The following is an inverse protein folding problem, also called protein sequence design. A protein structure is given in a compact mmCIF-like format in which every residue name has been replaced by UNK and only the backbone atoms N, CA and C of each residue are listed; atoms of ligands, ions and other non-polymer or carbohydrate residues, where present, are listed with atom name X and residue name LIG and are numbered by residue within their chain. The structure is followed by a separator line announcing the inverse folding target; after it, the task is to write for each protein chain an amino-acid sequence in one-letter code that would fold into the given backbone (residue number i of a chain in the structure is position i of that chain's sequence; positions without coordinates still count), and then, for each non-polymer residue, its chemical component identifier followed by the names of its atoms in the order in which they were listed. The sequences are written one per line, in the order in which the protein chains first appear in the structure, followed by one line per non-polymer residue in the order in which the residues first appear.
data_IF_005897882043
#
_entry.id   IF_005897882043
#
_cell.length_a   1.000
_cell.length_b   1.000
_cell.length_c   1.000
_cell.angle_alpha   90.00
_cell.angle_beta   90.00
_cell.angle_gamma   90.00
#
_symmetry.space_group_name_H-M   'P 1'
#
loop_
_entity.id
_entity.type
_entity.pdbx_description
1 polymer ?
#
# COMPACT_ATOMS: atom_id res chain seq x y z
N UNK A 1 -26.90 21.60 -27.82
CA UNK A 1 -26.25 21.78 -26.54
C UNK A 1 -25.65 20.70 -26.02
N UNK A 2 -24.39 20.87 -26.11
CA UNK A 2 -23.10 19.76 -25.53
C UNK A 2 -23.07 20.14 -24.29
N UNK A 3 -23.35 18.83 -23.19
CA UNK A 3 -23.15 19.15 -21.99
C UNK A 3 -21.73 18.82 -21.38
N UNK A 4 -20.39 19.72 -21.36
CA UNK A 4 -19.55 19.20 -21.04
C UNK A 4 -19.79 18.78 -19.56
N UNK A 5 -19.76 18.03 -19.57
CA UNK A 5 -19.21 17.20 -18.44
C UNK A 5 -18.40 17.53 -17.52
N UNK A 6 -17.35 18.55 -17.52
CA UNK A 6 -16.47 19.45 -16.49
C UNK A 6 -16.61 17.94 -15.39
N UNK A 7 -16.34 16.57 -15.49
CA UNK A 7 -15.79 16.27 -14.22
C UNK A 7 -14.31 16.82 -13.95
N UNK A 8 -14.09 17.70 -13.76
CA UNK A 8 -12.51 17.84 -12.70
C UNK A 8 -12.31 15.93 -12.20
N UNK A 9 -11.27 15.56 -12.76
CA UNK A 9 -10.48 14.51 -12.04
C UNK A 9 -10.10 14.71 -10.69
N UNK A 10 -10.48 13.98 -9.87
CA UNK A 10 -9.78 13.96 -8.61
C UNK A 10 -8.22 14.22 -8.51
N UNK A 11 -7.61 14.82 -7.68
CA UNK A 11 -6.30 14.97 -7.90
C UNK A 11 -5.28 13.64 -7.13
N UNK A 12 -4.07 13.75 -7.29
CA UNK A 12 -3.24 12.38 -6.76
C UNK A 12 -3.48 11.59 -5.89
N UNK A 13 -3.88 13.16 -4.75
CA UNK A 13 -3.64 12.27 -3.63
C UNK A 13 -5.27 12.08 -2.75
N UNK A 14 -6.42 12.50 -3.54
CA UNK A 14 -7.70 11.83 -3.40
C UNK A 14 -7.59 10.81 -3.95
N UNK A 15 -7.67 10.62 -4.88
CA UNK A 15 -7.49 9.24 -5.61
C UNK A 15 -6.61 8.20 -4.87
N UNK A 16 -5.70 8.71 -4.43
CA UNK A 16 -4.85 7.72 -3.53
C UNK A 16 -5.72 7.11 -1.90
N UNK A 17 -5.96 8.58 -1.53
CA UNK A 17 -6.80 7.71 -0.28
C UNK A 17 -7.74 7.41 -0.54
N UNK A 18 -8.88 7.26 -1.84
CA UNK A 18 -9.74 6.38 -1.89
C UNK A 18 -9.36 5.11 -2.51
N UNK A 19 -8.40 4.68 -3.01
CA UNK A 19 -7.71 3.26 -2.71
C UNK A 19 -7.44 3.03 -1.80
N UNK A 20 -6.74 3.98 -1.00
CA UNK A 20 -6.14 3.00 -0.15
C UNK A 20 -7.29 2.90 0.95
N UNK A 21 -7.88 3.97 1.28
CA UNK A 21 -9.57 3.66 2.07
C UNK A 21 -9.93 2.49 2.21
N UNK A 22 -10.40 2.45 0.53
CA UNK A 22 -11.50 0.70 0.50
C UNK A 22 -10.95 -0.05 0.52
N UNK A 23 -9.69 -0.21 0.21
CA UNK A 23 -8.17 -1.51 0.60
C UNK A 23 -8.85 -1.84 1.89
N UNK A 24 -8.35 -0.27 2.98
CA UNK A 24 -8.20 -0.50 4.79
C UNK A 24 -9.55 -1.15 4.84
N UNK A 25 -10.73 -0.53 4.69
CA UNK A 25 -12.14 -0.69 5.00
C UNK A 25 -12.09 -2.58 4.97
N UNK A 26 -11.73 -3.15 3.82
CA UNK A 26 -11.97 -4.46 3.35
C UNK A 26 -11.09 -5.01 3.59
N UNK A 27 -9.74 -4.46 4.21
CA UNK A 27 -9.15 -5.46 4.94
C UNK A 27 -9.26 -5.52 6.15
N UNK A 28 -10.21 -4.63 6.53
CA UNK A 28 -10.20 -4.37 8.52
C UNK A 28 -8.64 -3.96 9.23
N UNK A 29 -8.07 -3.04 7.67
CA UNK A 29 -6.56 -2.82 8.47
C UNK A 29 -6.68 -1.45 9.58
N UNK A 30 -6.06 -1.09 10.38
CA UNK A 30 -5.23 -1.02 11.68
C UNK A 30 -4.15 -1.23 12.53
N UNK A 31 -3.90 -0.90 13.75
CA UNK A 31 -2.85 -0.91 14.69
C UNK A 31 -2.04 -2.35 14.72
N UNK A 32 -0.87 -1.77 13.85
CA UNK A 32 0.43 -3.49 14.27
C UNK A 32 0.36 -3.91 12.76
N UNK A 33 -0.97 -3.69 12.11
CA UNK A 33 -0.85 -4.20 10.60
C UNK A 33 0.07 -3.63 9.48
N UNK A 34 0.97 -3.78 8.83
CA UNK A 34 1.43 -3.50 7.68
C UNK A 34 1.03 -3.15 6.00
N UNK A 35 0.88 -2.18 5.56
CA UNK A 35 0.50 -1.74 4.19
C UNK A 35 2.03 -1.60 3.60
N UNK A 36 2.46 -2.61 2.43
CA UNK A 36 4.10 -2.57 1.45
C UNK A 36 2.97 -1.10 0.37
N UNK A 37 4.19 -0.47 -0.23
CA UNK A 37 3.51 0.45 -0.61
C UNK A 37 4.79 0.48 -2.40
N UNK A 38 4.08 0.20 -3.33
CA UNK A 38 5.33 -0.03 -4.60
C UNK A 38 4.83 1.43 -5.15
N UNK A 39 5.39 1.87 -5.95
CA UNK A 39 5.08 3.26 -6.55
C UNK A 39 6.35 3.67 -7.70
N UNK A 40 5.79 3.62 -9.10
CA UNK A 40 6.55 4.26 -10.10
C UNK A 40 5.87 5.40 -10.43
N UNK A 41 6.73 6.31 -10.11
CA UNK A 41 5.67 8.09 -10.42
C UNK A 41 6.09 8.64 -11.52
N UNK A 42 6.89 7.62 -12.92
CA UNK A 42 6.75 8.29 -13.57
C UNK A 42 5.72 7.62 -14.88
N UNK A 43 5.33 6.21 -13.99
CA UNK A 43 3.76 5.58 -15.06
C UNK A 43 2.70 6.52 -14.12
N UNK A 44 3.05 7.27 -13.36
CA UNK A 44 1.74 8.10 -12.44
C UNK A 44 1.53 9.20 -13.34
N UNK A 45 2.54 9.56 -13.80
CA UNK A 45 2.67 11.20 -14.56
C UNK A 45 2.40 11.04 -15.76
N UNK A 46 2.62 9.17 -17.08
CA UNK A 46 2.14 9.04 -18.44
C UNK A 46 3.48 9.14 -19.04
N UNK A 47 4.72 10.30 -18.67
CA UNK A 47 5.41 10.34 -19.67
C UNK A 47 6.86 10.63 -19.13
N UNK A 48 7.79 10.73 -19.70
CA UNK A 48 9.06 10.97 -19.24
C UNK A 48 9.67 12.60 -18.14
N UNK A 49 9.25 12.78 -17.15
CA UNK A 49 9.13 13.10 -16.37
C UNK A 49 10.70 13.93 -16.01
N UNK A 50 10.89 15.25 -15.51
CA UNK A 50 12.04 15.27 -14.37
C UNK A 50 11.95 15.57 -13.31
N UNK A 51 13.22 15.00 -12.58
CA UNK A 51 13.08 14.82 -11.48
C UNK A 51 12.44 15.77 -10.56
N UNK A 52 12.33 17.03 -10.68
CA UNK A 52 11.41 18.03 -9.87
C UNK A 52 9.85 17.65 -9.83
N UNK A 53 9.03 17.33 -11.24
CA UNK A 53 7.75 16.59 -11.32
C UNK A 53 7.90 15.25 -10.51
N UNK A 54 8.70 14.31 -10.69
CA UNK A 54 8.79 13.13 -9.93
C UNK A 54 8.36 13.02 -8.61
N UNK A 55 9.36 14.59 -7.77
CA UNK A 55 9.04 14.60 -6.73
C UNK A 55 7.63 15.02 -6.09
N UNK A 56 7.19 15.89 -7.15
CA UNK A 56 6.02 16.30 -6.57
C UNK A 56 4.65 15.51 -7.16
N UNK A 57 5.02 14.46 -7.94
CA UNK A 57 3.77 13.63 -7.59
C UNK A 57 3.78 12.14 -6.55
N UNK A 58 5.02 12.20 -5.90
CA UNK A 58 5.61 11.38 -4.58
C UNK A 58 5.11 12.11 -3.81
N UNK A 59 4.79 13.75 -3.62
CA UNK A 59 4.42 14.56 -2.32
C UNK A 59 3.09 13.72 -2.26
N UNK A 60 2.14 14.38 -3.49
CA UNK A 60 0.51 13.73 -3.40
C UNK A 60 0.23 12.72 -2.83
N UNK A 61 1.35 11.56 -3.59
CA UNK A 61 0.57 10.12 -3.31
C UNK A 61 0.65 10.19 -1.74
N UNK A 62 2.02 10.54 -0.97
CA UNK A 62 1.77 10.53 -0.21
C UNK A 62 1.63 11.06 0.98
N UNK A 63 1.28 12.48 0.68
CA UNK A 63 -0.80 13.15 1.46
C UNK A 63 -1.72 12.00 1.42
N UNK A 64 -1.86 11.50 0.33
CA UNK A 64 -2.98 10.45 0.55
C UNK A 64 -2.41 9.36 1.08
N UNK A 65 -1.73 8.85 1.04
CA UNK A 65 -1.19 7.40 1.88
C UNK A 65 -1.26 8.25 3.50
N UNK A 66 -0.85 9.17 4.03
CA UNK A 66 -0.80 9.51 5.18
C UNK A 66 -2.21 9.57 5.82
N UNK A 67 -2.90 10.73 4.93
CA UNK A 67 -4.29 10.91 5.48
C UNK A 67 -4.94 9.55 5.80
N UNK A 68 -5.06 8.36 5.22
CA UNK A 68 -5.78 7.03 5.33
C UNK A 68 -5.43 6.23 6.72
N UNK A 69 -3.60 6.54 6.45
CA UNK A 69 -2.66 5.57 7.66
C UNK A 69 -2.92 6.39 8.87
N UNK A 70 -2.72 7.64 8.74
CA UNK A 70 -3.72 8.37 10.29
C UNK A 70 -5.03 8.10 10.66
N UNK A 71 -5.79 7.79 10.05
CA UNK A 71 -7.30 7.70 10.22
C UNK A 71 -7.65 5.89 10.74
N UNK A 72 -6.82 5.30 10.30
CA UNK A 72 -6.69 3.59 10.66
C UNK A 72 -5.67 3.31 11.51
N UNK A 73 -5.01 3.64 11.41
CA UNK A 73 -3.77 3.68 12.39
C UNK A 73 -2.65 2.73 11.67
N UNK A 74 -2.85 1.87 10.74
CA UNK A 74 -1.85 0.85 10.32
C UNK A 74 -0.45 1.35 9.57
N UNK A 75 0.68 0.65 9.33
CA UNK A 75 2.14 1.49 9.67
C UNK A 75 2.09 1.23 8.04
N UNK A 76 3.01 1.95 7.30
CA UNK A 76 3.44 2.04 5.88
C UNK A 76 4.73 1.86 5.87
N UNK A 77 4.97 1.31 4.65
CA UNK A 77 6.53 0.53 4.26
C UNK A 77 6.54 0.90 2.75
N UNK A 78 7.92 1.29 2.28
CA UNK A 78 7.59 2.14 1.20
C UNK A 78 8.76 1.26 0.11
N UNK A 79 8.57 0.97 -1.06
CA UNK A 79 8.93 -0.20 -1.64
C UNK A 79 10.40 0.80 -2.29
N UNK A 80 11.56 0.57 -2.28
CA UNK A 80 12.21 1.30 -3.41
C UNK A 80 12.28 0.11 -4.70
N UNK A 81 13.04 1.36 -5.86
CA UNK A 81 13.22 0.89 -7.13
C UNK A 81 14.50 -0.40 -7.00
N UNK A 82 14.42 -1.33 -8.32
CA UNK A 82 15.90 -2.57 -8.19
C UNK A 82 16.73 -2.19 -8.13
N UNK A 83 17.31 -0.73 -8.19
CA UNK A 83 18.84 -0.39 -7.92
C UNK A 83 19.08 -0.04 -6.23
N UNK A 84 17.90 -0.19 -5.13
CA UNK A 84 18.36 -0.48 -3.80
C UNK A 84 18.09 -1.96 -3.51
N UNK A 85 17.75 -2.61 -4.25
CA UNK A 85 16.89 -4.53 -3.66
C UNK A 85 15.76 -4.23 -4.00
N UNK A 86 15.28 -3.26 -3.84
CA UNK A 86 13.65 -3.57 -3.07
C UNK A 86 13.56 -3.57 -1.76
N UNK A 87 14.57 -3.10 -1.09
CA UNK A 87 14.65 -2.80 0.45
C UNK A 87 13.72 -1.15 0.66
N UNK A 88 13.19 -1.45 1.78
CA UNK A 88 11.24 -0.66 2.67
C UNK A 88 12.02 0.23 3.32
N UNK A 89 11.71 1.49 3.10
CA UNK A 89 11.78 2.77 3.69
C UNK A 89 10.43 2.33 4.85
N UNK A 90 10.79 2.55 6.46
CA UNK A 90 9.79 2.64 7.43
C UNK A 90 10.56 3.57 8.46
N UNK A 91 9.72 3.91 8.86
CA UNK A 91 10.22 4.10 10.85
C UNK A 91 10.92 2.80 11.52
N UNK A 92 12.08 3.35 12.08
CA UNK A 92 12.73 2.41 13.06
C UNK A 92 12.13 1.58 13.80
N UNK A 93 11.46 2.02 14.44
CA UNK A 93 9.92 1.69 15.75
C UNK A 93 9.34 0.69 15.11
N UNK A 94 9.05 0.49 13.86
CA UNK A 94 8.80 -0.61 12.71
C UNK A 94 9.39 -1.54 12.81
N UNK A 95 10.57 -1.21 12.21
CA UNK A 95 11.35 -2.36 11.64
C UNK A 95 12.35 -3.15 13.64
N UNK A 96 12.03 -2.28 14.41
CA UNK A 96 12.42 -2.84 15.64
C UNK A 96 11.06 -4.13 15.99
N UNK A 97 10.16 -3.22 16.40
CA UNK A 97 8.74 -4.41 16.63
C UNK A 97 8.59 -5.26 15.95
N UNK A 98 8.82 -5.55 14.39
CA UNK A 98 8.86 -6.67 13.65
C UNK A 98 10.21 -7.71 13.92
N UNK A 99 11.06 -6.99 14.21
CA UNK A 99 12.58 -7.66 14.40
C UNK A 99 12.88 -8.07 12.82
N UNK A 100 12.88 -6.98 11.96
CA UNK A 100 13.56 -6.93 10.61
C UNK A 100 15.12 -6.83 10.68
N UNK A 101 15.80 -7.34 9.46
CA UNK A 101 17.28 -7.43 9.52
C UNK A 101 17.28 -5.45 8.33
N UNK A 102 18.05 -5.02 9.35
CA UNK A 102 18.55 -3.50 8.81
C UNK A 102 18.98 -3.36 7.63
N UNK A 103 19.58 -2.72 6.24
CA UNK A 103 20.13 -2.50 5.17
C UNK A 103 20.17 -1.24 5.46
N UNK A 104 21.78 -0.70 5.03
CA UNK A 104 22.48 0.43 4.76
C UNK A 104 22.23 1.54 3.59
N UNK A 105 21.36 2.49 3.32
CA UNK A 105 21.01 3.20 2.05
C UNK A 105 20.43 4.63 2.40
N UNK A 106 20.93 5.43 2.00
CA UNK A 106 19.58 6.71 1.63
C UNK A 106 19.13 6.97 0.28
N UNK A 107 17.94 6.65 -0.30
CA UNK A 107 17.11 6.50 -1.27
C UNK A 107 17.31 7.77 -1.52
N UNK A 108 17.71 7.92 -3.27
CA UNK A 108 17.52 9.43 -3.79
C UNK A 108 17.02 9.02 -4.95
N UNK A 109 15.89 10.34 -5.64
CA UNK A 109 15.50 9.94 -7.17
C UNK A 109 15.54 9.36 -7.98
N UNK A 110 16.94 9.08 -8.06
CA UNK A 110 17.95 8.45 -8.76
C UNK A 110 18.64 7.53 -8.68
N UNK A 111 18.01 6.59 -7.54
CA UNK A 111 18.78 5.28 -6.68
C UNK A 111 17.60 5.02 -5.45
N UNK A 112 16.53 4.48 -5.52
CA UNK A 112 15.54 3.99 -4.59
C UNK A 112 14.37 4.56 -4.81
N UNK A 113 14.45 5.57 -6.02
CA UNK A 113 13.06 5.99 -6.90
C UNK A 113 12.48 7.43 -5.88
N UNK A 114 12.05 8.24 -6.47
CA UNK A 114 10.93 9.46 -5.69
C UNK A 114 10.01 8.88 -4.62
N UNK A 115 9.25 8.35 -4.96
CA UNK A 115 8.44 7.57 -3.95
C UNK A 115 8.81 7.05 -2.56
N UNK A 116 10.14 6.13 -2.46
CA UNK A 116 11.26 5.90 -1.17
C UNK A 116 11.67 6.97 -0.83
N UNK A 117 12.44 7.98 -1.86
CA UNK A 117 13.00 9.39 -1.38
C UNK A 117 12.26 10.31 -0.27
N UNK A 118 10.79 10.21 -0.86
CA UNK A 118 10.40 11.06 -0.52
C UNK A 118 9.52 11.00 1.17
N UNK A 119 9.20 9.53 1.37
CA UNK A 119 9.00 8.54 2.33
C UNK A 119 10.18 8.67 3.37
N UNK A 120 11.58 8.50 3.12
CA UNK A 120 13.09 8.99 4.11
C UNK A 120 13.14 9.63 4.64
N UNK A 121 12.68 10.88 3.71
CA UNK A 121 12.77 12.00 4.47
C UNK A 121 11.35 12.73 5.00
N UNK A 122 10.32 11.93 5.11
CA UNK A 122 9.45 12.66 6.00
C UNK A 122 8.94 11.81 6.94
N UNK A 123 9.58 11.12 7.10
CA UNK A 123 9.44 10.20 8.18
C UNK A 123 10.54 10.62 9.47
N UNK A 124 10.26 10.03 10.77
CA UNK A 124 10.96 10.97 12.24
C UNK A 124 11.92 10.18 12.58
N UNK A 125 12.26 8.72 12.24
CA UNK A 125 13.24 7.83 12.35
C UNK A 125 13.97 6.73 11.13
N UNK A 126 13.89 7.21 10.19
CA UNK A 126 13.63 6.50 9.29
C UNK A 126 14.85 5.84 9.04
N UNK A 127 14.64 4.50 8.64
CA UNK A 127 15.93 3.13 8.16
C UNK A 127 15.00 2.43 7.01
N UNK A 128 15.73 0.85 6.22
CA UNK A 128 15.58 0.36 5.48
C UNK A 128 15.71 -1.18 5.99
N UNK A 129 14.60 -1.39 5.57
CA UNK A 129 14.42 -3.48 5.96
C UNK A 129 15.06 -3.69 4.70
N UNK A 130 16.01 -5.05 4.72
CA UNK A 130 16.01 -5.90 3.71
C UNK A 130 14.58 -6.35 3.13
N UNK A 131 13.90 -7.15 4.15
CA UNK A 131 12.25 -7.60 3.66
C UNK A 131 11.00 -7.57 4.86
N UNK A 132 9.85 -7.44 4.57
CA UNK A 132 8.90 -7.08 5.42
C UNK A 132 8.02 -8.30 5.13
N UNK A 133 7.18 -8.40 6.33
CA UNK A 133 5.95 -10.13 5.49
C UNK A 133 4.35 -8.72 5.74
N UNK A 134 3.87 -8.14 4.70
CA UNK A 134 2.90 -6.83 4.63
C UNK A 134 1.48 -7.76 4.85
N UNK A 135 0.50 -7.37 5.60
CA UNK A 135 -1.05 -7.40 5.64
C UNK A 135 -1.54 -7.21 4.39
N UNK A 136 -1.32 -6.28 3.40
CA UNK A 136 -2.46 -5.64 3.01
C UNK A 136 -0.30 -5.60 1.66
N UNK A 137 -1.46 -4.18 0.33
CA UNK A 137 -0.27 -4.08 -0.62
C UNK A 137 -0.75 -2.66 -1.67
N UNK A 138 -0.58 -2.17 -1.61
CA UNK A 138 -0.50 -0.97 -2.90
C UNK A 138 0.36 -0.73 -3.80
N UNK A 139 0.36 -1.52 -5.12
CA UNK A 139 1.58 -1.06 -6.11
C UNK A 139 0.95 -0.49 -7.23
N UNK A 140 0.74 1.19 -7.59
CA UNK A 140 0.94 2.38 -8.37
C UNK A 140 2.17 2.06 -9.56
N UNK A 141 1.84 1.55 -10.66
CA UNK A 141 2.84 1.32 -12.12
C UNK A 141 3.54 0.05 -12.07
N UNK A 142 2.29 -1.17 -11.01
CA UNK A 142 3.23 -2.02 -11.59
C UNK A 142 4.69 -2.34 -11.22
N UNK A 143 4.90 -1.88 -10.15
CA UNK A 143 6.54 -2.32 -9.30
C UNK A 143 6.59 -3.42 -8.76
N UNK A 144 5.10 -4.33 -8.82
CA UNK A 144 5.88 -5.80 -8.50
C UNK A 144 6.35 -6.08 -6.99
N UNK A 145 4.93 -5.76 -5.88
CA UNK A 145 5.31 -6.01 -4.37
C UNK A 145 4.97 -7.23 -3.85
N UNK A 146 4.32 -8.16 -4.65
CA UNK A 146 4.01 -9.65 -4.63
C UNK A 146 5.29 -10.20 -3.37
N UNK A 147 6.05 -9.81 -3.26
CA UNK A 147 7.68 -10.79 -2.87
C UNK A 147 7.31 -10.32 -1.21
N UNK A 148 6.47 -9.34 -1.20
CA UNK A 148 6.50 -8.43 0.48
C UNK A 148 5.15 -8.92 1.39
N UNK A 149 4.55 -9.61 0.16
CA UNK A 149 3.19 -9.72 1.31
C UNK A 149 2.92 -11.36 1.85
N UNK A 150 2.25 -11.25 3.18
CA UNK A 150 1.97 -12.38 3.68
C UNK A 150 1.41 -13.84 2.95
N UNK A 151 1.73 -14.63 3.05
CA UNK A 151 0.86 -15.89 2.33
C UNK A 151 -0.29 -15.86 3.51
N UNK A 152 -1.49 -15.79 2.53
CA UNK A 152 -1.77 -16.21 0.96
C UNK A 152 -2.32 -14.81 0.55
N UNK A 153 -1.16 -14.02 -0.09
CA UNK A 153 -2.08 -12.89 -0.62
C UNK A 153 -3.13 -13.18 -1.83
N UNK A 154 -4.16 -12.00 -1.93
CA UNK A 154 -5.44 -11.99 -2.55
C UNK A 154 -5.46 -10.85 -3.17
N UNK A 155 -5.66 -10.98 -4.61
CA UNK A 155 -6.27 -9.61 -4.98
C UNK A 155 -7.05 -8.65 -4.56
N UNK A 156 -7.19 -7.41 -4.51
CA UNK A 156 -8.20 -6.71 -3.72
C UNK A 156 -8.78 -6.06 -5.19
N UNK A 157 -9.96 -5.75 -5.20
CA UNK A 157 -10.45 -4.94 -6.68
C UNK A 157 -11.38 -3.61 -6.36
N UNK A 158 -10.29 -2.59 -6.19
CA UNK A 158 -10.46 -1.19 -5.74
C UNK A 158 -11.53 -0.46 -7.02
N UNK A 159 -12.69 0.08 -6.66
CA UNK A 159 -13.36 1.28 -7.65
C UNK A 159 -12.29 1.62 -8.29
N UNK A 160 -11.49 2.95 -8.01
CA UNK A 160 -10.59 3.35 -8.93
C UNK A 160 -9.25 2.78 -9.05
N UNK A 161 -9.12 2.25 -10.58
CA UNK A 161 -8.25 1.22 -11.18
C UNK A 161 -6.88 1.80 -11.64
N UNK A 162 -6.78 3.33 -11.74
CA UNK A 162 -5.39 3.93 -12.45
C UNK A 162 -5.32 5.31 -10.84
N UNK A 163 -4.12 5.83 -10.66
CA UNK A 163 -3.36 6.92 -10.14
C UNK A 163 -2.87 7.48 -11.13
N UNK A 164 -3.46 8.83 -11.73
CA UNK A 164 -3.17 9.54 -12.63
C UNK A 164 -3.02 8.54 -14.03
N UNK A 165 -1.81 8.17 -14.77
CA UNK A 165 -2.13 7.27 -15.72
C UNK A 165 -0.90 5.63 -15.49
N UNK A 166 -0.85 5.71 -13.66
CA UNK A 166 -0.07 4.35 -13.57
C UNK A 166 -1.69 3.34 -12.86
N UNK A 167 -1.25 2.24 -13.57
CA UNK A 167 -2.09 1.14 -13.15
C UNK A 167 -2.35 0.84 -11.62
N UNK A 168 -3.19 0.72 -11.25
CA UNK A 168 -3.28 0.09 -9.54
C UNK A 168 -3.56 -1.52 -9.38
N UNK A 169 -2.90 -1.83 -8.81
CA UNK A 169 -2.89 -3.35 -8.35
C UNK A 169 -2.90 -3.15 -6.36
N UNK A 170 -3.50 -3.39 -5.79
CA UNK A 170 -3.96 -4.13 -4.39
C UNK A 170 -4.21 -5.30 -4.16
N UNK A 171 -3.75 -5.72 -2.92
CA UNK A 171 -3.60 -6.88 -2.46
C UNK A 171 -3.94 -6.80 -0.76
N UNK A 172 -5.05 -7.41 -0.58
CA UNK A 172 -4.88 -8.48 1.20
C UNK A 172 -4.31 -9.91 1.18
N UNK A 173 -4.17 -9.47 2.28
CA UNK A 173 -3.37 -11.32 2.56
C UNK A 173 -4.53 -12.00 3.65
N UNK A 174 -4.45 -13.48 3.59
CA UNK A 174 -5.28 -13.96 4.37
C UNK A 174 -4.73 -15.24 5.28
N UNK A 175 -5.03 -15.97 6.15
CA UNK A 175 -4.81 -17.25 6.47
C UNK A 175 -4.78 -18.64 5.92
N UNK A 176 -3.69 -19.19 5.99
CA UNK A 176 -4.04 -20.41 4.88
C UNK A 176 -5.14 -21.36 5.50
N UNK A 177 -5.77 -21.78 4.47
CA UNK A 177 -6.96 -22.41 4.98
C UNK A 177 -6.45 -23.95 5.06
N UNK A 178 -6.11 -24.74 5.98
CA UNK A 178 -5.52 -25.89 6.33
C UNK A 178 -6.69 -26.96 6.88
N UNK A 179 -6.50 -28.04 6.20
CA UNK A 179 -6.98 -29.47 6.90
C UNK A 179 -7.65 -30.75 5.68
N UNK A 180 -7.93 -31.71 6.17
CA UNK A 180 -8.15 -32.64 4.76
C UNK A 180 -9.59 -32.40 4.94
N UNK A 181 -10.50 -33.84 4.25
CA UNK A 181 -11.71 -33.62 3.64
C UNK A 181 -13.04 -32.94 4.84
N UNK A 182 -12.32 -33.44 5.64
CA UNK A 182 -13.40 -33.30 7.12
C UNK A 182 -13.20 -31.67 7.60
N UNK A 183 -12.19 -30.96 7.18
CA UNK A 183 -11.58 -29.67 7.77
C UNK A 183 -13.32 -28.62 7.27
N UNK A 184 -13.20 -27.99 8.79
CA UNK A 184 -14.65 -26.93 8.39
C UNK A 184 -14.01 -25.17 8.80
N UNK A 185 -14.99 -24.65 8.81
CA UNK A 185 -14.10 -23.34 8.31
C UNK A 185 -14.80 -22.09 8.74
N UNK A 186 -15.83 -22.24 8.96
CA UNK A 186 -16.95 -21.25 9.91
C UNK A 186 -17.33 -22.01 11.22
N UNK A 187 -17.89 -22.12 11.97
CA UNK A 187 -19.20 -22.23 12.87
C UNK A 187 -20.19 -22.30 12.28
N UNK A 188 -21.20 -23.50 12.60
CA UNK A 188 -22.78 -23.24 12.04
C UNK A 188 -23.26 -22.72 12.86
N UNK A 189 -23.95 -21.10 12.21
CA UNK A 189 -24.82 -20.30 12.85
C UNK A 189 -25.91 -21.13 13.67
N UNK A 190 -26.15 -21.01 15.01
CA UNK A 190 -27.30 -21.62 15.62
C UNK A 190 -28.87 -20.62 14.71
N UNK A 191 -29.63 -21.12 14.81
CA UNK A 191 -31.18 -19.98 14.19
C UNK A 191 -31.32 -19.55 15.57
N UNK A 192 -31.42 -18.41 15.55
CA UNK A 192 -32.35 -18.29 17.27
C UNK A 192 -33.24 -18.99 17.41
N UNK A 193 -32.80 -19.33 18.62
CA UNK A 193 -34.16 -19.70 19.68
C UNK A 193 -34.84 -18.58 20.42
N UNK A 194 -35.25 -18.17 19.16
CA UNK A 194 -36.88 -17.57 19.81
C UNK A 194 -37.57 -18.22 20.08
N UNK A 195 -37.87 -19.24 20.94
CA UNK A 195 -38.97 -19.98 21.32
C UNK A 195 -39.59 -18.85 22.24
N UNK A 196 -40.74 -18.48 21.85
CA UNK A 196 -41.79 -18.37 22.19
C UNK A 196 -42.69 -19.38 22.95
N UNK A 197 -42.53 -18.77 24.56
CA UNK A 197 -43.32 -19.99 25.29
C UNK A 197 -44.80 -20.41 25.18
#
# INVERSE_FOLDING_TARGET
MTIELDSEQPGLQEQTASILHELALAGQLGPGQIVVIGTSTSEVAGQRIGTSGAIEVAQQLLAGIREVQEEFGFDTVFQCCEHLNRALVMERSVLTRLGLTEVGAVPVPKAGGSMASAAYRSLTDPCLAEHVQAHAGLDIGETMIGMHLRHVAVPFRTALRYVGDARVTTALTRPKLIGGERAVYRMEEQPDSTFCD
#
